data_IF_586182508530
#
_entry.id   IF_586182508530
#
_cell.length_a   1.000
_cell.length_b   1.000
_cell.length_c   1.000
_cell.angle_alpha   90.00
_cell.angle_beta   90.00
_cell.angle_gamma   90.00
#
_symmetry.space_group_name_H-M   'P 1'
#
loop_
_entity.id
_entity.type
_entity.pdbx_description
1 polymer ?
#
# COMPACT_ATOMS: atom_id res chain seq x y z
N UNK A 1 -17.86 -15.91 6.53
CA UNK A 1 -16.75 -16.17 5.45
C UNK A 1 -15.84 -15.73 6.67
N UNK A 2 -14.90 -16.19 6.98
CA UNK A 2 -13.61 -15.71 7.92
C UNK A 2 -12.80 -14.26 7.38
N UNK A 3 -12.91 -13.81 8.40
CA UNK A 3 -12.04 -11.99 8.60
C UNK A 3 -10.87 -12.06 9.05
N UNK A 4 -10.18 -11.30 8.75
CA UNK A 4 -8.89 -10.92 9.73
C UNK A 4 -8.75 -9.37 9.75
N UNK A 5 -8.76 -9.00 11.16
CA UNK A 5 -8.52 -7.22 10.79
C UNK A 5 -7.16 -7.05 10.81
N UNK A 6 -6.78 -5.78 10.09
CA UNK A 6 -6.02 -5.24 9.10
C UNK A 6 -5.83 -3.95 9.72
N UNK A 7 -4.70 -3.30 9.61
CA UNK A 7 -4.74 -1.80 9.83
C UNK A 7 -4.54 -1.24 8.61
N UNK A 8 -5.29 -0.24 8.08
CA UNK A 8 -4.95 0.70 7.14
C UNK A 8 -4.77 2.04 7.11
N UNK A 9 -3.54 2.44 7.18
CA UNK A 9 -2.79 3.53 7.11
C UNK A 9 -3.27 4.58 5.61
N UNK A 10 -3.62 5.58 5.69
CA UNK A 10 -3.65 6.53 4.77
C UNK A 10 -2.59 7.64 4.59
N UNK A 11 -1.78 7.94 3.64
CA UNK A 11 -0.93 9.33 3.54
C UNK A 11 -1.11 9.75 2.81
N UNK A 12 -1.41 11.03 3.20
CA UNK A 12 -1.66 12.30 2.45
C UNK A 12 -0.73 13.44 2.40
N UNK A 13 -0.55 14.15 1.45
CA UNK A 13 0.11 15.60 1.37
C UNK A 13 2.02 15.48 1.42
N UNK A 14 1.91 14.24 -0.03
CA UNK A 14 3.49 13.75 -0.06
C UNK A 14 4.06 13.24 1.58
N UNK A 15 2.82 12.83 2.35
CA UNK A 15 3.84 12.21 3.89
C UNK A 15 3.31 13.12 5.09
N UNK A 16 3.05 14.15 4.54
CA UNK A 16 2.96 14.78 5.84
C UNK A 16 2.01 14.80 6.75
N UNK A 17 0.75 14.50 6.38
CA UNK A 17 -0.62 13.69 7.48
C UNK A 17 -0.43 12.70 6.56
N UNK A 18 -0.94 11.70 8.25
CA UNK A 18 -1.59 10.34 8.13
C UNK A 18 -2.25 10.10 9.20
N UNK A 19 -3.32 9.07 8.64
CA UNK A 19 -4.21 8.47 9.78
C UNK A 19 -4.67 6.91 9.50
N UNK A 20 -4.83 6.42 10.74
CA UNK A 20 -5.25 4.52 10.39
C UNK A 20 -6.13 4.57 11.29
N UNK A 21 -6.92 3.47 10.55
CA UNK A 21 -7.88 2.87 10.82
C UNK A 21 -7.96 1.49 10.56
N UNK A 22 -8.54 0.28 11.47
CA UNK A 22 -8.36 -0.61 11.63
C UNK A 22 -10.46 -1.09 10.92
N UNK A 23 -9.41 -2.36 9.80
CA UNK A 23 -11.10 -2.89 9.05
C UNK A 23 -10.70 -4.94 9.06
N UNK A 24 -12.17 -4.63 9.13
CA UNK A 24 -12.24 -6.28 8.83
C UNK A 24 -12.13 -6.56 7.19
N UNK A 25 -10.82 -7.38 6.91
CA UNK A 25 -10.75 -7.80 5.38
C UNK A 25 -11.34 -9.69 5.22
N UNK A 26 -11.45 -9.94 4.26
CA UNK A 26 -11.59 -11.22 3.88
C UNK A 26 -9.99 -12.33 4.30
N UNK A 27 -9.85 -13.12 5.08
CA UNK A 27 -8.77 -13.59 5.85
C UNK A 27 -8.19 -14.55 4.61
N UNK A 28 -8.10 -14.59 3.22
CA UNK A 28 -8.39 -14.96 2.39
C UNK A 28 -6.59 -14.17 1.70
N UNK A 29 -7.37 -12.76 1.76
CA UNK A 29 -5.93 -11.98 1.20
C UNK A 29 -4.97 -11.73 2.11
N UNK A 30 -4.94 -12.18 3.38
CA UNK A 30 -3.61 -11.84 4.40
C UNK A 30 -3.11 -13.24 3.82
N UNK A 31 -3.57 -14.36 3.92
CA UNK A 31 -2.99 -15.67 3.84
C UNK A 31 -2.26 -15.86 2.50
N UNK A 32 -3.33 -15.51 1.35
CA UNK A 32 -2.46 -15.11 0.11
C UNK A 32 -1.60 -14.02 -0.27
N UNK A 33 -1.54 -13.51 1.08
CA UNK A 33 -0.72 -11.86 0.57
C UNK A 33 0.71 -12.13 -0.50
N UNK A 34 1.31 -13.01 -0.24
CA UNK A 34 2.82 -13.58 -1.34
C UNK A 34 2.20 -13.43 -3.02
N UNK A 35 0.85 -13.60 -3.26
CA UNK A 35 0.91 -13.59 -4.40
C UNK A 35 0.58 -11.87 -5.36
N UNK A 36 0.52 -10.97 -4.23
CA UNK A 36 0.87 -9.56 -4.72
C UNK A 36 1.87 -9.10 -5.52
N UNK A 37 1.02 -8.76 -6.65
CA UNK A 37 1.63 -8.31 -8.08
C UNK A 37 2.04 -9.56 -9.18
N UNK A 38 1.49 -10.80 -8.62
CA UNK A 38 1.83 -12.08 -9.40
C UNK A 38 1.16 -12.61 -10.21
N UNK A 39 -0.05 -12.39 -9.32
CA UNK A 39 -1.10 -13.21 -9.27
C UNK A 39 -2.51 -12.37 -9.82
N UNK A 40 -3.13 -12.32 -10.49
CA UNK A 40 -4.20 -10.99 -11.29
C UNK A 40 -5.59 -10.98 -10.90
N UNK A 41 -5.90 -12.70 -10.02
CA UNK A 41 -6.99 -12.97 -9.49
C UNK A 41 -7.02 -12.17 -8.06
N UNK A 42 -5.87 -12.33 -7.47
CA UNK A 42 -5.63 -11.78 -5.91
C UNK A 42 -5.41 -10.72 -6.35
N UNK A 43 -5.02 -9.77 -7.17
CA UNK A 43 -4.71 -8.17 -7.05
C UNK A 43 -6.45 -8.09 -7.77
N UNK A 44 -7.28 -8.22 -8.16
CA UNK A 44 -8.28 -8.08 -8.32
C UNK A 44 -9.33 -7.97 -7.28
N UNK A 45 -9.32 -9.43 -6.24
CA UNK A 45 -9.92 -9.71 -5.24
C UNK A 45 -9.65 -8.27 -4.08
N UNK A 46 -8.63 -8.09 -4.09
CA UNK A 46 -7.60 -7.07 -3.14
C UNK A 46 -8.20 -5.60 -3.99
N UNK A 47 -8.45 -5.33 -4.66
CA UNK A 47 -9.11 -3.92 -5.47
C UNK A 47 -10.13 -4.15 -4.75
N UNK A 48 -11.17 -5.26 -5.30
CA UNK A 48 -12.56 -5.06 -5.04
C UNK A 48 -12.71 -4.96 -3.30
N UNK A 49 -11.98 -5.25 -2.45
CA UNK A 49 -11.61 -5.39 -0.99
C UNK A 49 -11.60 -3.92 -0.35
N UNK A 50 -10.48 -3.04 -1.27
CA UNK A 50 -10.14 -1.56 -1.09
C UNK A 50 -11.26 -0.64 -1.17
N UNK A 51 -11.92 -0.76 -2.63
CA UNK A 51 -12.59 0.28 -3.42
C UNK A 51 -13.66 0.60 -1.85
N UNK A 52 -14.66 0.00 -1.71
CA UNK A 52 -15.48 0.68 -0.17
C UNK A 52 -14.82 1.06 0.90
N UNK A 53 -13.42 1.03 1.50
CA UNK A 53 -12.85 0.96 2.54
C UNK A 53 -11.98 2.80 1.46
N UNK A 54 -11.64 2.62 0.70
CA UNK A 54 -11.36 4.02 -0.10
C UNK A 54 -12.49 5.10 0.12
N UNK A 55 -13.64 4.80 -0.96
CA UNK A 55 -14.61 5.52 -0.84
C UNK A 55 -15.33 5.93 1.08
N UNK A 56 -15.28 5.25 1.81
CA UNK A 56 -15.61 5.12 3.24
C UNK A 56 -14.47 6.31 3.50
N UNK A 57 -13.57 6.55 3.04
CA UNK A 57 -12.90 7.77 3.62
C UNK A 57 -11.68 8.95 2.82
N UNK A 58 -12.91 8.97 1.55
CA UNK A 58 -12.44 9.37 0.62
C UNK A 58 -12.52 11.30 1.14
N UNK A 59 -13.55 11.76 2.26
CA UNK A 59 -14.02 12.46 2.34
C UNK A 59 -12.67 13.04 3.35
N UNK A 60 -12.11 12.35 4.36
CA UNK A 60 -10.74 12.83 5.21
C UNK A 60 -9.83 12.70 4.48
N UNK A 61 -9.24 12.13 3.48
CA UNK A 61 -8.47 11.82 2.89
C UNK A 61 -8.25 13.42 2.09
N UNK A 62 -9.47 13.88 1.30
CA UNK A 62 -9.81 15.07 0.52
C UNK A 62 -9.36 16.27 1.74
N UNK A 63 -10.09 16.09 2.50
CA UNK A 63 -9.20 17.26 3.82
C UNK A 63 -7.98 16.89 4.22
N UNK A 64 -7.22 16.09 3.95
CA UNK A 64 -6.10 15.86 4.89
C UNK A 64 -4.98 16.78 3.24
N UNK A 65 -5.63 16.31 2.49
CA UNK A 65 -4.36 16.31 0.87
C UNK A 65 -4.37 18.08 0.79
N UNK A 66 -3.14 18.05 0.21
CA UNK A 66 -2.49 19.77 0.12
C UNK A 66 -3.68 20.10 -1.32
N UNK A 67 -3.37 21.87 -1.69
CA UNK A 67 -4.44 22.35 -2.35
C UNK A 67 -3.43 22.59 -3.89
N UNK A 68 -2.26 21.34 -3.98
CA UNK A 68 -1.80 21.51 -5.31
C UNK A 68 -1.77 20.20 -5.96
N UNK A 69 -1.86 20.10 -7.01
CA UNK A 69 -1.77 18.51 -7.66
C UNK A 69 0.02 18.47 -7.87
N UNK A 70 0.25 17.04 -7.10
CA UNK A 70 1.62 16.43 -6.81
C UNK A 70 2.40 16.24 -8.15
N UNK A 71 1.68 16.09 -8.96
CA UNK A 71 1.90 16.27 -10.72
C UNK A 71 2.81 17.48 -11.30
N UNK A 72 1.73 18.38 -11.32
CA UNK A 72 1.64 19.68 -12.03
C UNK A 72 1.71 20.91 -11.48
N UNK A 73 1.57 21.06 -9.66
CA UNK A 73 1.74 22.07 -8.81
C UNK A 73 0.03 23.42 -9.19
N UNK A 74 -0.44 22.76 -9.97
CA UNK A 74 -2.00 23.58 -10.45
C UNK A 74 -2.39 23.26 -9.03
N UNK A 75 -4.00 24.04 -9.44
CA UNK A 75 -4.92 23.68 -8.26
C UNK A 75 -5.55 22.38 -7.96
N UNK A 76 -5.47 21.80 -6.67
CA UNK A 76 -5.63 19.93 -6.67
C UNK A 76 -7.62 20.48 -6.73
N UNK A 77 -7.87 19.77 -7.32
CA UNK A 77 -9.67 19.80 -7.49
C UNK A 77 -10.35 17.90 -7.22
N UNK A 78 -9.13 17.41 -7.24
CA UNK A 78 -9.34 16.02 -6.85
C UNK A 78 -8.07 14.92 -6.45
N UNK A 79 -8.69 13.49 -5.62
CA UNK A 79 -7.70 12.85 -4.85
C UNK A 79 -7.17 11.43 -5.80
N UNK A 80 -6.47 10.90 -5.82
CA UNK A 80 -5.92 9.67 -6.35
C UNK A 80 -5.91 9.06 -5.16
N UNK A 81 -6.17 8.01 -4.42
CA UNK A 81 -5.85 7.18 -4.09
C UNK A 81 -5.39 5.35 -4.68
N UNK A 82 -4.43 5.23 -4.01
CA UNK A 82 -3.29 4.36 -4.40
C UNK A 82 -3.07 3.18 -3.42
N UNK A 83 -4.00 1.93 -3.17
CA UNK A 83 -3.52 0.74 -2.02
C UNK A 83 -2.87 0.05 -2.42
N UNK A 84 -2.05 -0.13 -1.16
CA UNK A 84 -0.42 -0.84 -1.68
C UNK A 84 -0.56 -2.00 -0.63
N UNK A 85 -0.35 -3.69 -0.90
CA UNK A 85 -0.46 -4.15 0.09
C UNK A 85 0.71 -4.55 0.98
N UNK A 86 1.13 -4.19 2.25
CA UNK A 86 1.56 -4.83 3.05
C UNK A 86 1.43 -6.17 3.86
N UNK A 87 0.70 -6.92 3.41
CA UNK A 87 -0.25 -7.89 4.28
C UNK A 87 0.77 -9.62 4.48
N UNK A 88 2.09 -9.18 3.66
CA UNK A 88 2.93 -10.23 3.55
C UNK A 88 3.89 -10.22 4.84
N UNK A 89 4.43 -9.13 5.72
CA UNK A 89 5.10 -9.02 6.77
C UNK A 89 4.16 -9.08 7.99
N UNK A 90 5.35 -9.29 9.05
CA UNK A 90 5.24 -9.90 9.95
C UNK A 90 4.04 -8.56 11.14
N UNK A 91 3.90 -7.43 10.57
CA UNK A 91 2.34 -6.46 10.84
C UNK A 91 1.85 -6.35 9.91
N UNK A 92 0.67 -7.14 9.40
CA UNK A 92 0.35 -6.86 8.25
C UNK A 92 -0.71 -5.90 8.21
N UNK A 93 -0.47 -4.89 7.17
CA UNK A 93 -1.10 -3.73 6.98
C UNK A 93 -1.17 -3.04 5.30
N UNK A 94 -2.59 -2.13 5.46
CA UNK A 94 -2.35 -1.59 4.20
C UNK A 94 -1.99 -0.12 3.79
N UNK A 95 -1.17 -0.06 2.89
CA UNK A 95 -1.27 1.18 3.10
C UNK A 95 -1.83 2.17 1.83
N UNK A 96 -2.56 3.27 2.19
CA UNK A 96 -3.40 3.94 0.81
C UNK A 96 -2.65 5.23 0.44
N UNK A 97 -1.66 5.50 -0.47
CA UNK A 97 -0.75 6.65 -0.87
C UNK A 97 -2.32 7.72 -1.33
N UNK A 98 -2.46 9.05 -0.98
CA UNK A 98 -2.99 10.03 -1.31
C UNK A 98 -2.46 10.41 -1.97
N UNK A 99 -2.66 10.75 -3.00
CA UNK A 99 -2.32 11.61 -4.74
C UNK A 99 -2.87 12.98 -4.40
N UNK A 100 -2.79 14.06 -4.42
CA UNK A 100 -3.66 15.47 -4.64
C UNK A 100 -3.57 15.82 -6.28
N UNK A 101 -4.71 16.09 -6.90
CA UNK A 101 -4.44 15.78 -8.45
C UNK A 101 -5.32 17.29 -8.65
N UNK A 102 -5.16 18.06 -10.18
CA UNK A 102 -5.63 19.14 -10.69
C UNK A 102 -6.99 18.46 -11.35
N UNK A 103 -7.47 17.31 -11.58
CA UNK A 103 -8.54 16.59 -12.46
C UNK A 103 -8.24 16.17 -13.69
N UNK A 104 -6.89 16.67 -14.01
CA UNK A 104 -6.35 16.43 -15.64
C UNK A 104 -5.97 14.42 -15.63
N UNK A 105 -7.04 14.05 -16.53
CA UNK A 105 -6.52 12.69 -16.97
C UNK A 105 -4.28 12.27 -17.49
N UNK A 106 -4.29 13.22 -17.63
CA UNK A 106 -2.30 13.00 -17.79
C UNK A 106 -2.14 13.36 -16.56
N UNK A 107 -2.55 14.08 -15.56
CA UNK A 107 -1.71 13.86 -14.22
C UNK A 107 -1.88 12.60 -13.45
N UNK A 108 -3.20 11.71 -13.50
CA UNK A 108 -3.96 11.02 -12.86
C UNK A 108 -2.66 9.58 -13.41
N UNK A 109 -2.67 9.52 -14.76
CA UNK A 109 -2.33 8.64 -15.79
C UNK A 109 -0.46 8.78 -15.12
N UNK A 110 0.16 9.76 -15.22
CA UNK A 110 1.38 9.99 -14.60
C UNK A 110 1.41 9.74 -13.05
N UNK A 111 1.10 9.83 -12.01
CA UNK A 111 0.70 9.70 -10.99
C UNK A 111 0.70 8.06 -10.62
N UNK A 112 -0.31 7.46 -11.31
CA UNK A 112 -0.54 5.93 -11.14
C UNK A 112 0.65 4.85 -11.93
N UNK A 113 1.38 5.85 -13.05
CA UNK A 113 2.11 5.05 -13.32
C UNK A 113 4.07 4.89 -12.21
N UNK A 114 3.66 6.17 -11.97
CA UNK A 114 4.95 6.76 -11.11
C UNK A 114 4.79 5.99 -9.85
N UNK A 115 3.51 5.74 -9.16
CA UNK A 115 3.39 4.62 -8.06
C UNK A 115 3.54 3.46 -8.36
N UNK A 116 3.46 3.15 -9.61
CA UNK A 116 3.48 1.41 -10.01
C UNK A 116 4.74 1.04 -10.15
N UNK A 117 5.87 2.34 -10.19
CA UNK A 117 6.98 1.81 -10.87
C UNK A 117 7.81 1.85 -9.22
N UNK A 118 7.25 2.88 -7.99
CA UNK A 118 7.73 2.87 -6.64
C UNK A 118 7.29 1.45 -5.92
N UNK A 119 6.01 1.17 -5.92
CA UNK A 119 5.86 -0.19 -5.96
C UNK A 119 6.41 -1.36 -6.59
N UNK A 120 7.26 -1.56 -7.51
CA UNK A 120 7.87 -2.30 -8.01
C UNK A 120 9.89 -2.04 -7.34
N UNK A 121 9.72 -1.29 -7.03
CA UNK A 121 11.34 -0.63 -6.34
C UNK A 121 11.54 -1.02 -5.20
N UNK A 122 9.96 -1.09 -3.85
CA UNK A 122 10.18 -1.17 -2.84
C UNK A 122 9.96 -3.15 -2.75
N UNK A 123 9.22 -3.65 -3.93
CA UNK A 123 9.51 -4.79 -3.96
C UNK A 123 10.86 -5.42 -3.96
N UNK A 124 11.60 -4.68 -4.32
CA UNK A 124 13.04 -5.43 -4.91
C UNK A 124 13.73 -4.91 -3.23
N UNK A 125 13.74 -4.41 -2.86
CA UNK A 125 14.58 -3.91 -1.48
C UNK A 125 14.28 -4.60 -0.61
N UNK A 126 12.54 -5.01 -0.47
CA UNK A 126 12.05 -6.18 0.66
C UNK A 126 12.85 -7.48 0.50
N UNK A 127 12.92 -7.98 -0.95
CA UNK A 127 13.58 -9.13 -2.09
C UNK A 127 15.31 -9.22 -1.43
N UNK A 128 15.59 -8.09 -1.74
CA UNK A 128 16.84 -8.18 -1.43
C UNK A 128 17.30 -8.22 0.24
N UNK A 129 16.51 -7.60 1.42
CA UNK A 129 16.61 -7.61 2.71
C UNK A 129 16.62 -8.74 3.19
N UNK A 130 15.39 -9.67 2.73
CA UNK A 130 15.26 -11.33 3.04
C UNK A 130 16.43 -12.16 2.62
N UNK A 131 16.95 -11.68 1.60
CA UNK A 131 17.86 -12.56 0.81
C UNK A 131 19.51 -12.57 1.75
N UNK A 132 19.39 -11.11 2.52
CA UNK A 132 20.86 -11.16 3.41
C UNK A 132 19.59 -11.49 4.70
N UNK A 133 19.39 -11.34 5.04
CA UNK A 133 18.39 -11.64 6.54
C UNK A 133 18.26 -13.54 6.38
N UNK A 134 17.87 -13.91 5.69
CA UNK A 134 18.32 -15.61 5.31
C UNK A 134 19.56 -16.39 5.07
N UNK A 135 20.76 -15.71 5.26
CA UNK A 135 22.19 -16.25 5.23
C UNK A 135 22.78 -16.12 6.76
N UNK A 136 21.88 -15.81 7.77
CA UNK A 136 22.38 -15.92 8.80
C UNK A 136 22.06 -17.17 9.90
N UNK A 137 21.33 -18.09 8.80
CA UNK A 137 21.43 -19.38 10.29
C UNK A 137 22.03 -20.86 9.60
N UNK A 138 23.38 -20.55 9.66
CA UNK A 138 24.17 -21.40 9.81
C UNK A 138 25.41 -21.07 10.55
N UNK A 139 25.55 -21.09 12.03
CA UNK A 139 26.68 -21.80 12.62
C UNK A 139 26.43 -22.29 14.05
N UNK A 140 26.06 -23.55 13.93
CA UNK A 140 25.78 -24.00 15.29
C UNK A 140 27.01 -24.25 15.71
N UNK A 141 26.88 -23.29 16.82
CA UNK A 141 27.89 -23.64 17.92
C UNK A 141 27.64 -24.60 18.83
N UNK A 142 28.18 -26.12 18.59
CA UNK A 142 28.78 -27.58 19.22
C UNK A 142 29.26 -26.95 20.57
N UNK A 143 28.88 -26.99 21.64
CA UNK A 143 29.10 -26.83 22.85
C UNK A 143 29.52 -27.92 23.61
N UNK A 144 30.62 -28.76 23.03
CA UNK A 144 31.18 -29.97 23.38
C UNK A 144 31.44 -29.95 24.93
N UNK A 145 30.73 -30.77 25.72
CA UNK A 145 31.15 -31.09 27.25
C UNK A 145 32.56 -30.91 27.62
#
# INVERSE_FOLDING_TARGET
MATSTVQVEFICQFGARQFTHNHSIARSLVIEANRAGRDAEYNERFAQAMMPLMKEHESACRSASGAFCECCGRFATDILQSPISMLHGDKPRIVVWVTSLCGSGQCEIQMRQEMQLMMQEMRQEDEMLGEVLGHTDCMEVKLCK
#
